data_IF_517427478942
#
_entry.id   IF_517427478942
#
_cell.length_a   1.000
_cell.length_b   1.000
_cell.length_c   1.000
_cell.angle_alpha   90.00
_cell.angle_beta   90.00
_cell.angle_gamma   90.00
#
_symmetry.space_group_name_H-M   'P 1'
#
loop_
_entity.id
_entity.type
_entity.pdbx_description
1 polymer ?
#
# COMPACT_ATOMS: atom_id res chain seq x y z
N UNK A 1 10.00 12.82 -39.99
CA UNK A 1 10.16 11.87 -38.62
C UNK A 1 8.58 11.21 -38.35
N UNK A 2 7.63 10.53 -39.19
CA UNK A 2 6.29 10.13 -39.02
C UNK A 2 6.69 9.00 -39.26
N UNK A 3 7.73 8.36 -40.04
CA UNK A 3 8.51 6.70 -39.98
C UNK A 3 8.84 6.07 -39.32
N UNK A 4 9.17 6.65 -37.94
CA UNK A 4 9.85 5.70 -36.76
C UNK A 4 8.80 5.45 -35.92
N UNK A 5 7.77 6.07 -35.78
CA UNK A 5 7.11 5.88 -35.15
C UNK A 5 6.08 4.28 -34.87
N UNK A 6 5.98 4.24 -36.89
CA UNK A 6 5.43 3.08 -37.48
C UNK A 6 5.83 1.77 -37.14
N UNK A 7 7.40 1.69 -37.15
CA UNK A 7 8.13 0.27 -36.96
C UNK A 7 8.22 0.32 -35.76
N UNK A 8 7.92 0.69 -34.32
CA UNK A 8 7.76 0.18 -33.11
C UNK A 8 6.48 -0.52 -32.71
N UNK A 9 5.87 -0.16 -33.73
CA UNK A 9 4.38 -1.00 -33.50
C UNK A 9 4.22 -2.68 -33.91
N UNK A 10 4.92 -2.34 -35.18
CA UNK A 10 5.19 -3.95 -36.13
C UNK A 10 6.20 -4.91 -35.13
N UNK A 11 7.34 -4.48 -34.15
CA UNK A 11 7.84 -5.26 -33.57
C UNK A 11 7.55 -6.66 -32.17
N UNK A 12 6.26 -5.73 -31.39
CA UNK A 12 5.21 -6.39 -30.92
C UNK A 12 4.10 -7.33 -31.65
N UNK A 13 3.98 -7.41 -32.67
CA UNK A 13 2.97 -7.59 -33.75
C UNK A 13 2.52 -9.38 -34.05
N UNK A 14 3.52 -9.71 -32.90
CA UNK A 14 3.36 -11.49 -33.44
C UNK A 14 2.60 -12.21 -32.25
N UNK A 15 2.63 -11.52 -30.73
CA UNK A 15 2.16 -11.92 -29.53
C UNK A 15 0.62 -11.45 -29.58
N UNK A 16 -0.31 -12.35 -29.79
CA UNK A 16 -1.62 -11.71 -30.05
C UNK A 16 -1.79 -10.65 -28.60
N UNK A 17 -2.60 -10.14 -28.71
CA UNK A 17 -3.28 -8.81 -28.00
C UNK A 17 -4.04 -9.52 -26.65
N UNK A 18 -4.76 -10.61 -26.94
CA UNK A 18 -5.11 -11.92 -25.82
C UNK A 18 -3.96 -12.48 -24.78
N UNK A 19 -3.04 -11.95 -24.51
CA UNK A 19 -1.59 -12.78 -23.72
C UNK A 19 -1.25 -11.87 -23.13
N UNK A 20 -1.44 -10.36 -23.35
CA UNK A 20 -0.57 -9.61 -22.86
C UNK A 20 -1.39 -8.82 -21.89
N UNK A 21 -1.34 -9.14 -20.46
CA UNK A 21 -2.17 -8.26 -19.48
C UNK A 21 -2.71 -7.08 -19.35
N UNK A 22 -2.98 -5.96 -19.54
CA UNK A 22 -3.80 -4.77 -19.85
C UNK A 22 -3.18 -4.26 -21.05
N UNK A 23 -3.20 -4.88 -22.24
CA UNK A 23 -2.85 -4.69 -23.34
C UNK A 23 -3.85 -3.52 -23.86
N UNK A 24 -5.21 -3.59 -23.20
CA UNK A 24 -6.70 -2.94 -23.25
C UNK A 24 -6.45 -1.69 -22.63
N UNK A 25 -5.82 -1.21 -21.67
CA UNK A 25 -5.64 -0.27 -21.44
C UNK A 25 -4.75 0.84 -21.96
N UNK A 26 -4.52 0.62 -22.82
CA UNK A 26 -3.76 1.09 -24.06
C UNK A 26 -4.89 1.88 -25.04
N UNK A 27 -4.61 2.94 -25.50
CA UNK A 27 -5.45 4.03 -26.10
C UNK A 27 -4.36 4.60 -27.22
N UNK A 28 -4.92 5.08 -28.26
CA UNK A 28 -4.51 5.57 -29.69
C UNK A 28 -3.21 6.88 -29.19
N UNK A 29 -3.83 7.78 -27.91
CA UNK A 29 -2.79 9.10 -27.17
C UNK A 29 -1.97 8.21 -26.22
N UNK A 30 -2.51 7.00 -25.38
CA UNK A 30 -1.28 6.65 -24.41
C UNK A 30 -1.03 5.47 -24.40
N UNK A 31 0.21 4.67 -25.47
CA UNK A 31 0.52 3.50 -25.54
C UNK A 31 0.68 2.49 -24.21
N UNK A 32 1.02 1.48 -24.60
CA UNK A 32 1.16 0.39 -23.59
C UNK A 32 2.83 0.86 -23.20
N UNK A 33 3.57 0.89 -23.62
CA UNK A 33 5.37 1.59 -23.54
C UNK A 33 5.05 2.75 -23.18
N UNK A 34 4.47 3.53 -23.20
CA UNK A 34 4.54 4.81 -22.01
C UNK A 34 3.75 4.49 -21.37
N UNK A 35 2.37 3.82 -21.35
CA UNK A 35 2.07 3.18 -19.78
C UNK A 35 2.99 3.13 -18.85
N UNK A 36 3.50 1.75 -19.39
CA UNK A 36 4.72 0.79 -18.41
C UNK A 36 5.81 1.49 -17.71
N UNK A 37 6.27 2.76 -18.74
CA UNK A 37 7.58 3.53 -18.55
C UNK A 37 7.02 4.33 -17.38
N UNK A 38 5.73 4.98 -17.40
CA UNK A 38 5.02 6.24 -16.63
C UNK A 38 4.83 4.72 -15.05
N UNK A 39 4.14 4.09 -15.38
CA UNK A 39 4.02 2.99 -14.15
C UNK A 39 5.48 2.20 -13.08
N UNK A 40 6.48 2.52 -13.82
CA UNK A 40 7.82 2.65 -13.20
C UNK A 40 8.37 3.28 -11.87
N UNK A 41 7.04 4.49 -11.41
CA UNK A 41 7.60 4.62 -9.91
C UNK A 41 6.05 3.98 -8.80
N UNK A 42 5.35 3.43 -9.81
CA UNK A 42 4.33 2.52 -8.59
C UNK A 42 5.68 1.44 -8.51
N UNK A 43 6.64 0.73 -9.08
CA UNK A 43 7.55 -0.33 -8.81
C UNK A 43 8.44 0.29 -7.69
N UNK A 44 8.89 1.32 -8.36
CA UNK A 44 10.24 2.03 -6.43
C UNK A 44 9.09 2.20 -5.58
N UNK A 45 7.59 2.64 -5.49
CA UNK A 45 6.86 2.62 -4.49
C UNK A 45 6.53 1.28 -3.79
N UNK A 46 6.30 0.02 -5.20
CA UNK A 46 6.80 -1.25 -4.04
C UNK A 46 7.82 -1.47 -3.50
N UNK A 47 8.73 -1.32 -4.08
CA UNK A 47 10.19 -1.57 -3.63
C UNK A 47 10.94 -0.57 -2.00
N UNK A 48 10.08 0.53 -2.26
CA UNK A 48 10.55 1.46 -1.02
C UNK A 48 9.21 1.06 0.41
N UNK A 49 8.13 0.35 0.08
CA UNK A 49 7.59 -0.22 1.13
C UNK A 49 7.86 -1.79 1.56
N UNK A 50 8.63 -2.41 0.77
CA UNK A 50 9.11 -3.92 1.18
C UNK A 50 10.27 -3.67 1.94
N UNK A 51 10.94 -2.03 1.30
CA UNK A 51 12.26 -2.18 2.52
C UNK A 51 11.88 -1.50 3.74
N UNK A 52 11.39 -0.35 3.75
CA UNK A 52 10.55 0.63 5.14
C UNK A 52 9.94 -0.86 6.27
N UNK A 53 8.86 -1.34 5.38
CA UNK A 53 7.85 -2.19 6.34
C UNK A 53 8.00 -3.60 7.22
N UNK A 54 8.94 -4.19 5.76
CA UNK A 54 9.61 -5.82 5.56
C UNK A 54 11.45 -5.41 6.29
N UNK A 55 12.35 -5.62 5.72
CA UNK A 55 13.30 -5.27 5.79
C UNK A 55 13.91 -4.85 6.86
N UNK A 56 14.11 -3.38 7.03
CA UNK A 56 14.37 -2.14 8.28
C UNK A 56 13.79 -2.39 9.17
N UNK A 57 12.19 -2.71 9.22
CA UNK A 57 10.98 -2.73 10.20
C UNK A 57 12.06 -3.93 10.80
N UNK A 58 11.86 -5.32 10.31
CA UNK A 58 12.79 -6.50 10.97
C UNK A 58 14.07 -6.40 11.50
N UNK A 59 15.61 -5.71 10.78
CA UNK A 59 16.61 -5.31 11.49
C UNK A 59 16.34 -4.58 12.55
N UNK A 60 15.59 -3.53 12.54
CA UNK A 60 15.48 -2.14 13.40
C UNK A 60 15.12 -3.55 15.51
N UNK A 61 13.79 -3.67 14.95
CA UNK A 61 13.07 -4.76 15.61
C UNK A 61 14.35 -5.60 16.46
N UNK A 62 14.65 -6.54 15.31
CA UNK A 62 15.26 -8.06 15.92
C UNK A 62 16.59 -7.40 16.41
N UNK A 63 17.56 -7.28 14.84
CA UNK A 63 19.17 -7.07 14.98
C UNK A 63 19.33 -5.80 16.12
N UNK A 64 18.86 -4.72 16.08
CA UNK A 64 18.86 -3.23 16.52
C UNK A 64 18.26 -3.38 18.18
N UNK A 65 17.47 -4.01 18.08
CA UNK A 65 16.45 -4.28 19.79
C UNK A 65 15.50 -2.98 19.64
N UNK A 66 15.56 -2.56 19.19
CA UNK A 66 14.63 -1.63 19.12
C UNK A 66 13.11 -1.81 19.26
N UNK A 67 12.37 -0.65 19.97
CA UNK A 67 11.09 -0.65 20.00
C UNK A 67 10.23 -1.26 19.53
N UNK A 68 9.14 -2.30 19.21
CA UNK A 68 8.37 -2.39 17.77
C UNK A 68 7.06 -1.65 18.14
N UNK A 69 7.12 -0.34 19.05
CA UNK A 69 6.31 0.98 19.24
C UNK A 69 7.10 2.09 18.46
N UNK A 70 8.42 2.33 18.25
CA UNK A 70 9.10 2.90 17.95
C UNK A 70 9.16 2.97 16.76
N UNK A 71 9.68 1.86 15.75
CA UNK A 71 9.44 1.16 14.58
C UNK A 71 8.62 1.69 14.25
N UNK A 72 7.36 1.19 14.54
CA UNK A 72 5.78 1.36 14.25
C UNK A 72 5.35 2.82 14.14
N UNK A 73 6.21 3.48 14.91
CA UNK A 73 5.34 4.81 14.74
C UNK A 73 6.01 5.74 13.72
N UNK A 74 7.57 5.27 13.45
CA UNK A 74 8.26 5.98 12.41
C UNK A 74 7.09 5.31 11.08
N UNK A 75 7.24 4.12 11.02
CA UNK A 75 5.93 3.63 9.72
C UNK A 75 5.01 4.50 9.66
N UNK A 76 3.97 4.61 11.09
CA UNK A 76 2.51 5.00 11.37
C UNK A 76 2.43 6.85 10.65
N UNK A 77 3.25 7.57 10.85
CA UNK A 77 3.61 8.92 11.10
C UNK A 77 3.02 9.20 9.83
N UNK A 78 3.69 8.77 8.62
CA UNK A 78 3.64 9.52 6.89
C UNK A 78 2.24 8.92 6.07
N UNK A 79 1.66 7.57 7.13
CA UNK A 79 0.39 7.61 6.49
C UNK A 79 -0.74 8.12 7.56
N UNK A 80 -0.90 8.48 8.94
CA UNK A 80 -1.44 9.16 9.91
C UNK A 80 -1.87 10.72 8.80
N UNK A 81 -0.19 11.09 8.07
CA UNK A 81 -0.22 12.26 7.12
C UNK A 81 -1.58 12.53 5.87
N UNK A 82 -1.64 11.00 5.70
CA UNK A 82 -1.93 10.66 4.85
C UNK A 82 -3.51 11.31 4.00
N UNK A 83 -4.02 11.87 5.08
CA UNK A 83 -5.42 12.84 4.81
C UNK A 83 -4.57 14.35 4.07
N UNK A 84 -3.43 14.88 4.24
CA UNK A 84 -2.95 15.76 3.91
C UNK A 84 -2.34 15.62 1.84
N UNK A 85 -2.34 14.33 1.82
CA UNK A 85 -2.39 13.90 0.23
C UNK A 85 -4.17 14.54 -0.57
N UNK A 86 -5.19 14.83 0.02
CA UNK A 86 -6.22 15.77 -0.64
C UNK A 86 -5.67 16.99 -0.80
N UNK A 87 -4.71 17.53 0.18
CA UNK A 87 -4.23 19.18 -0.25
C UNK A 87 -2.95 19.04 -1.35
N UNK A 88 -2.27 17.94 -1.16
CA UNK A 88 -1.24 17.42 -2.20
C UNK A 88 -1.87 17.34 -3.61
N UNK A 89 -2.60 16.70 -3.91
CA UNK A 89 -3.91 16.43 -4.68
C UNK A 89 -4.10 17.81 -5.34
N UNK A 90 -5.07 18.45 -4.38
CA UNK A 90 -5.50 19.84 -4.82
C UNK A 90 -4.35 20.92 -4.79
N UNK A 91 -3.22 20.75 -4.67
CA UNK A 91 -2.36 21.87 -5.13
C UNK A 91 -1.51 20.94 -6.43
N UNK A 92 -1.33 19.93 -6.46
CA UNK A 92 -1.26 19.86 -7.68
C UNK A 92 -2.04 19.86 -9.09
N UNK A 93 -3.71 19.75 -8.57
CA UNK A 93 -4.64 20.22 -9.89
C UNK A 93 -4.09 21.48 -10.31
N UNK A 94 -3.94 22.71 -9.23
CA UNK A 94 -4.02 24.11 -9.03
C UNK A 94 -2.36 24.52 -9.10
N UNK A 95 -1.57 23.51 -9.50
CA UNK A 95 -0.31 24.04 -9.60
C UNK A 95 0.35 25.24 -11.03
N UNK A 96 0.52 26.23 -10.11
CA UNK A 96 1.65 27.29 -11.10
C UNK A 96 2.94 27.00 -11.55
N UNK A 97 2.98 26.65 -13.06
CA UNK A 97 4.39 26.17 -13.20
C UNK A 97 4.83 26.93 -14.33
N UNK A 98 5.84 28.05 -14.18
CA UNK A 98 6.68 28.88 -15.14
C UNK A 98 6.81 27.78 -16.49
N UNK A 99 6.83 26.56 -16.29
CA UNK A 99 7.29 25.08 -17.32
C UNK A 99 5.97 24.75 -18.07
N UNK A 100 4.62 25.13 -17.41
CA UNK A 100 3.66 24.36 -17.50
C UNK A 100 3.33 23.23 -17.37
N UNK A 101 4.22 22.90 -16.50
CA UNK A 101 3.72 20.98 -15.87
C UNK A 101 3.02 21.49 -14.16
N UNK A 102 1.94 20.39 -14.41
CA UNK A 102 1.21 20.58 -12.90
C UNK A 102 1.30 19.28 -12.38
N UNK A 103 2.12 18.44 -12.60
CA UNK A 103 2.23 16.93 -11.69
C UNK A 103 3.69 16.78 -11.77
N UNK A 104 4.52 16.82 -12.69
CA UNK A 104 5.80 16.68 -12.52
C UNK A 104 6.57 16.99 -11.81
N UNK A 105 6.63 18.52 -11.41
CA UNK A 105 6.92 18.92 -9.91
C UNK A 105 6.48 17.95 -8.75
N UNK A 106 5.43 17.98 -8.22
CA UNK A 106 5.33 17.08 -7.67
C UNK A 106 5.70 15.74 -7.52
N UNK A 107 5.91 15.46 -8.74
CA UNK A 107 6.52 13.50 -8.85
C UNK A 107 8.03 13.85 -8.83
N UNK A 108 8.53 14.78 -9.24
CA UNK A 108 9.79 15.19 -9.05
C UNK A 108 10.12 15.74 -7.10
N UNK A 109 9.84 16.31 -6.67
CA UNK A 109 10.14 16.93 -5.33
C UNK A 109 9.76 15.58 -4.46
N UNK A 110 8.75 14.75 -4.57
CA UNK A 110 8.29 13.56 -3.99
C UNK A 110 9.42 12.49 -3.94
N UNK A 111 9.69 11.96 -5.36
CA UNK A 111 11.16 11.70 -6.10
C UNK A 111 12.73 11.77 -5.48
N UNK A 112 12.49 13.04 -5.11
CA UNK A 112 14.04 13.53 -3.99
C UNK A 112 13.89 13.46 -2.69
N UNK A 113 12.27 13.25 -2.04
CA UNK A 113 12.41 12.85 -0.49
C UNK A 113 12.37 11.98 -0.37
N UNK A 114 11.90 10.96 -1.28
CA UNK A 114 11.71 9.22 -1.27
C UNK A 114 13.64 8.75 -1.20
N UNK A 115 14.41 9.39 -2.16
CA UNK A 115 15.89 9.00 -2.54
C UNK A 115 16.53 9.55 -1.36
N UNK A 116 16.22 11.16 -1.15
CA UNK A 116 16.87 11.30 0.29
C UNK A 116 17.01 10.92 1.38
N UNK A 117 15.52 10.35 1.85
CA UNK A 117 15.33 9.45 3.28
C UNK A 117 16.13 8.12 2.96
N UNK A 118 16.01 6.90 1.81
CA UNK A 118 17.06 6.24 1.23
C UNK A 118 17.91 6.46 1.58
N UNK A 119 18.96 7.62 1.14
CA UNK A 119 20.11 7.43 0.89
C UNK A 119 20.45 8.04 2.01
N UNK A 120 20.21 9.21 3.39
CA UNK A 120 20.32 8.96 4.21
C UNK A 120 20.35 8.14 5.51
N UNK A 121 19.28 7.01 5.13
CA UNK A 121 19.13 6.04 6.37
C UNK A 121 20.16 4.54 6.86
N UNK A 122 21.21 4.96 5.55
CA UNK A 122 22.33 4.14 6.20
C UNK A 122 23.46 5.33 7.41
N UNK A 123 22.97 6.02 7.34
CA UNK A 123 23.92 7.34 8.24
C UNK A 123 23.43 6.86 9.72
N UNK A 124 21.82 6.84 10.13
CA UNK A 124 20.71 6.33 10.86
C UNK A 124 21.03 5.06 11.42
N UNK A 125 21.20 3.97 10.46
CA UNK A 125 22.06 2.47 11.02
C UNK A 125 23.10 2.61 11.46
N UNK A 126 24.10 3.40 11.00
CA UNK A 126 25.38 3.38 11.51
C UNK A 126 25.53 3.90 13.08
N UNK A 127 25.09 4.80 13.10
CA UNK A 127 24.32 5.80 14.65
C UNK A 127 23.96 4.74 15.73
N UNK A 128 23.29 4.14 15.41
CA UNK A 128 22.34 3.05 15.81
C UNK A 128 23.52 1.59 16.63
N UNK A 129 24.28 1.33 15.52
CA UNK A 129 25.36 -0.20 15.04
C UNK A 129 26.65 0.41 16.13
N UNK A 130 27.44 1.99 15.51
CA UNK A 130 28.21 1.77 16.37
C UNK A 130 28.49 3.07 17.57
N UNK A 131 29.21 2.88 18.43
CA UNK A 131 29.31 4.02 19.56
C UNK A 131 30.27 4.99 19.32
N UNK A 132 29.25 5.89 19.44
CA UNK A 132 29.46 7.30 19.22
C UNK A 132 29.12 7.76 20.93
N UNK A 133 29.74 9.36 20.48
CA UNK A 133 30.03 10.29 21.61
C UNK A 133 28.86 10.96 21.92
N UNK A 134 27.99 10.85 20.91
CA UNK A 134 26.72 11.90 20.90
C UNK A 134 25.25 11.50 22.01
N UNK A 135 24.34 12.04 21.90
CA UNK A 135 23.38 11.66 22.80
C UNK A 135 22.49 10.13 22.23
N UNK A 136 22.27 9.22 22.86
CA UNK A 136 21.54 8.31 22.83
C UNK A 136 20.57 8.00 21.61
N UNK A 137 19.79 9.10 21.57
CA UNK A 137 18.05 9.29 20.87
C UNK A 137 18.68 9.84 19.45
N UNK A 138 20.13 10.33 18.71
CA UNK A 138 20.48 10.51 18.02
C UNK A 138 20.34 9.63 16.42
N UNK A 139 20.89 7.77 17.12
CA UNK A 139 20.55 7.57 15.86
C UNK A 139 18.92 7.19 15.49
N UNK A 140 18.07 6.70 16.74
CA UNK A 140 16.82 6.70 16.37
C UNK A 140 15.80 8.26 15.72
N UNK A 141 16.34 8.73 16.34
CA UNK A 141 15.84 10.22 15.42
C UNK A 141 16.12 10.64 13.77
N UNK A 142 17.40 10.16 13.73
CA UNK A 142 17.93 10.51 12.16
C UNK A 142 16.86 8.99 11.45
N UNK A 143 16.82 7.97 12.24
CA UNK A 143 15.92 6.62 11.42
C UNK A 143 14.75 7.22 10.78
N UNK A 144 14.02 8.00 12.09
CA UNK A 144 12.64 8.18 12.25
C UNK A 144 12.29 9.64 11.07
N UNK A 145 13.30 10.74 11.05
CA UNK A 145 13.72 11.46 9.62
C UNK A 145 13.78 10.82 8.47
N UNK A 146 14.74 9.88 8.43
CA UNK A 146 14.84 8.92 6.98
C UNK A 146 13.31 8.29 6.72
N UNK A 147 12.59 7.85 7.50
CA UNK A 147 11.54 7.06 7.69
C UNK A 147 10.38 7.91 6.66
N UNK A 148 10.36 9.09 7.79
CA UNK A 148 8.89 10.50 7.56
C UNK A 148 9.48 10.73 5.78
N UNK A 149 10.69 10.83 5.59
CA UNK A 149 11.25 11.88 4.64
C UNK A 149 11.11 10.66 3.62
N UNK A 150 11.17 9.33 3.65
CA UNK A 150 10.82 7.93 2.54
C UNK A 150 9.48 8.68 2.52
N UNK A 151 8.96 8.23 3.03
CA UNK A 151 7.19 7.67 3.32
C UNK A 151 6.56 9.16 2.99
N UNK A 152 6.80 10.25 3.49
CA UNK A 152 6.23 10.98 2.93
C UNK A 152 6.70 11.59 1.15
N UNK A 153 7.61 11.30 0.52
CA UNK A 153 8.29 11.46 -0.63
C UNK A 153 6.94 10.21 -1.46
N UNK A 154 7.42 9.15 -1.04
CA UNK A 154 6.82 8.24 -1.85
C UNK A 154 5.29 8.34 -1.55
N UNK A 155 4.27 9.29 -1.09
CA UNK A 155 3.11 9.22 -0.82
C UNK A 155 2.78 10.46 -2.07
N UNK A 156 3.97 11.64 -1.52
CA UNK A 156 4.07 13.05 -2.99
C UNK A 156 3.80 12.07 -4.04
N UNK A 157 5.16 11.05 -4.17
CA UNK A 157 5.75 11.00 -5.83
C UNK A 157 4.19 10.05 -6.21
N UNK A 158 3.44 9.17 -5.38
CA UNK A 158 2.50 8.18 -5.63
C UNK A 158 1.17 9.01 -6.19
N UNK A 159 0.95 9.75 -5.44
CA UNK A 159 -0.81 11.32 -5.96
C UNK A 159 0.00 11.68 -6.92
N UNK A 160 0.88 12.25 -7.15
CA UNK A 160 1.41 13.15 -8.40
C UNK A 160 1.21 12.28 -9.44
N UNK A 161 1.76 11.10 -9.21
CA UNK A 161 2.23 9.51 -10.47
C UNK A 161 0.89 9.41 -11.15
N UNK A 162 0.02 8.50 -9.66
CA UNK A 162 -1.81 8.50 -9.97
C UNK A 162 -2.74 10.05 -10.89
N UNK A 163 -2.26 10.70 -10.58
CA UNK A 163 -3.30 11.94 -11.13
C UNK A 163 -2.66 11.74 -12.68
N UNK A 164 -1.27 12.04 -12.94
CA UNK A 164 -0.66 12.31 -13.47
C UNK A 164 -1.47 10.89 -14.45
N UNK A 165 -1.53 9.76 -14.57
CA UNK A 165 -1.67 8.87 -15.24
C UNK A 165 -3.53 8.98 -15.82
N UNK A 166 -4.16 9.20 -14.94
CA UNK A 166 -5.28 9.40 -15.39
C UNK A 166 -5.88 10.59 -15.93
N UNK A 167 -4.75 11.47 -15.72
CA UNK A 167 -4.82 13.03 -16.40
C UNK A 167 -4.94 12.34 -18.17
N UNK A 168 -3.90 11.71 -18.16
CA UNK A 168 -3.39 10.75 -19.53
C UNK A 168 -4.22 9.83 -20.02
N UNK A 169 -5.33 9.14 -19.27
CA UNK A 169 -6.29 7.83 -19.79
C UNK A 169 -7.47 8.94 -20.35
N UNK A 170 -8.37 7.78 -21.35
CA UNK A 170 -9.32 8.15 -21.92
C UNK A 170 -10.38 8.11 -20.55
N UNK A 171 -11.70 8.34 -20.38
CA UNK A 171 -12.29 7.80 -19.61
C UNK A 171 -12.68 6.30 -19.27
N UNK A 172 -13.04 5.78 -20.35
CA UNK A 172 -12.85 3.98 -21.04
C UNK A 172 -12.09 3.53 -20.36
N UNK A 173 -10.83 4.00 -20.69
CA UNK A 173 -9.06 3.37 -20.14
C UNK A 173 -8.50 3.82 -18.81
N UNK A 174 -9.69 4.50 -18.11
CA UNK A 174 -8.80 5.24 -16.57
C UNK A 174 -8.86 3.65 -16.10
N UNK A 175 -9.88 3.41 -15.77
CA UNK A 175 -9.91 1.81 -14.70
C UNK A 175 -8.96 1.33 -14.53
N UNK A 176 -8.95 0.67 -16.36
CA UNK A 176 -7.54 -0.46 -16.51
C UNK A 176 -6.36 0.38 -16.36
N UNK A 177 -5.88 1.80 -16.41
CA UNK A 177 -4.71 2.43 -16.25
C UNK A 177 -4.57 2.37 -14.78
N UNK A 178 -5.13 2.37 -13.62
CA UNK A 178 -4.72 2.50 -12.29
C UNK A 178 -5.08 1.14 -11.97
N UNK A 179 -5.84 0.13 -12.46
CA UNK A 179 -5.57 -0.90 -12.24
C UNK A 179 -3.79 -1.92 -12.77
N UNK A 180 -3.46 -1.45 -14.18
CA UNK A 180 -2.05 -1.22 -14.10
C UNK A 180 -1.05 -0.79 -13.00
N UNK A 181 -1.31 0.43 -12.46
CA UNK A 181 -0.32 0.94 -11.58
C UNK A 181 -0.63 0.35 -10.47
N UNK A 182 -1.84 -0.36 -9.73
CA UNK A 182 -1.75 -1.17 -8.74
C UNK A 182 -0.85 -2.67 -9.19
N UNK A 183 -0.99 -2.92 -9.96
CA UNK A 183 -0.47 -4.41 -10.18
C UNK A 183 1.21 -4.02 -10.98
N UNK A 184 1.48 -2.72 -11.29
CA UNK A 184 3.18 -2.73 -10.84
C UNK A 184 3.23 -2.33 -9.67
N UNK A 185 2.57 -2.05 -8.58
CA UNK A 185 3.39 -1.63 -7.51
C UNK A 185 3.58 -2.95 -6.75
N UNK A 186 2.84 -4.20 -6.87
CA UNK A 186 2.28 -5.61 -6.84
C UNK A 186 3.87 -6.27 -6.93
N UNK A 187 3.85 -5.82 -8.23
CA UNK A 187 5.27 -6.70 -9.14
C UNK A 187 6.55 -5.79 -8.26
N UNK A 188 6.32 -4.76 -8.24
CA UNK A 188 7.71 -4.39 -7.52
C UNK A 188 7.89 -4.34 -5.69
N UNK A 189 7.14 -5.11 -5.45
CA UNK A 189 7.26 -5.45 -3.70
C UNK A 189 7.44 -6.89 -4.02
N UNK A 190 6.99 -7.96 -5.21
CA UNK A 190 7.23 -9.32 -5.24
C UNK A 190 9.25 -9.02 -5.69
N UNK A 191 9.07 -8.16 -6.80
CA UNK A 191 10.36 -8.51 -7.56
C UNK A 191 11.59 -7.99 -6.52
N UNK A 192 11.30 -6.87 -5.71
CA UNK A 192 12.18 -6.39 -4.58
C UNK A 192 12.25 -7.17 -3.25
N UNK A 193 11.30 -8.14 -2.77
CA UNK A 193 11.46 -8.95 -1.23
C UNK A 193 12.38 -10.14 -2.53
N UNK A 194 12.33 -10.47 -3.49
CA UNK A 194 13.11 -11.51 -3.66
C UNK A 194 14.29 -10.83 -4.18
N UNK A 195 14.64 -10.07 -4.41
CA UNK A 195 16.03 -9.23 -4.85
C UNK A 195 16.37 -9.06 -3.45
N UNK A 196 15.99 -8.51 -2.58
CA UNK A 196 16.47 -8.27 -1.12
C UNK A 196 16.56 -9.71 -0.73
N UNK A 197 15.89 -10.56 -0.11
CA UNK A 197 16.08 -11.66 0.00
C UNK A 197 17.62 -12.35 -0.47
N UNK A 198 17.70 -12.55 -1.73
CA UNK A 198 19.10 -13.18 -2.34
C UNK A 198 19.96 -12.20 -1.97
N UNK A 199 19.92 -10.61 -2.25
CA UNK A 199 21.04 -9.98 -1.67
C UNK A 199 21.59 -10.07 0.05
N UNK A 200 20.39 -10.69 1.10
CA UNK A 200 20.75 -10.53 2.72
C UNK A 200 20.38 -12.19 2.83
N UNK A 201 20.36 -13.04 1.70
CA UNK A 201 21.23 -13.89 2.16
C UNK A 201 22.16 -14.66 3.19
N UNK A 202 23.16 -13.86 3.10
CA UNK A 202 24.69 -14.04 3.86
C UNK A 202 24.26 -11.87 4.77
N UNK A 203 23.43 -12.17 5.58
CA UNK A 203 23.31 -10.92 6.22
C UNK A 203 24.48 -10.52 6.67
N UNK A 204 24.33 -8.80 6.55
CA UNK A 204 25.55 -8.42 7.35
C UNK A 204 24.75 -6.41 7.35
N UNK A 205 25.40 -6.02 7.85
CA UNK A 205 25.46 -4.53 7.82
C UNK A 205 25.55 -3.86 6.81
N UNK A 206 27.10 -4.41 6.59
CA UNK A 206 27.49 -3.40 4.96
C UNK A 206 26.99 -4.01 3.38
N UNK A 207 26.16 -5.08 3.43
CA UNK A 207 25.19 -5.69 2.92
C UNK A 207 24.41 -4.97 2.48
N UNK A 208 23.67 -4.62 4.25
CA UNK A 208 21.97 -4.07 4.34
C UNK A 208 22.16 -2.51 3.10
N UNK A 209 23.84 -1.71 4.10
CA UNK A 209 23.72 -0.73 3.27
C UNK A 209 24.10 -0.62 2.02
N UNK A 210 24.28 -1.30 1.46
CA UNK A 210 24.54 -1.43 -0.06
C UNK A 210 22.87 -1.76 -0.56
N UNK A 211 22.41 -2.51 -0.07
CA UNK A 211 20.61 -2.62 -0.50
C UNK A 211 20.24 -1.46 -0.60
N UNK A 212 20.10 -0.60 0.66
CA UNK A 212 19.53 0.30 1.17
C UNK A 212 19.77 1.18 -0.05
N UNK A 213 21.36 1.76 -0.63
CA UNK A 213 21.97 3.00 -1.24
C UNK A 213 21.59 2.17 -2.81
N UNK A 214 21.81 0.86 -3.20
CA UNK A 214 21.02 0.56 -4.62
C UNK A 214 19.50 1.14 -4.50
N UNK A 215 18.81 0.60 -3.91
CA UNK A 215 17.05 1.00 -3.83
C UNK A 215 17.34 2.49 -3.95
N UNK A 216 17.89 3.27 -3.25
CA UNK A 216 17.76 4.83 -3.13
C UNK A 216 17.89 4.80 -4.62
N UNK A 217 19.14 4.47 -5.25
CA UNK A 217 19.28 4.76 -6.79
C UNK A 217 18.39 4.04 -8.13
N UNK A 218 18.09 3.04 -7.47
CA UNK A 218 16.91 2.45 -8.61
C UNK A 218 15.83 3.26 -8.32
N UNK A 219 15.30 4.07 -7.72
CA UNK A 219 14.07 4.43 -7.01
C UNK A 219 14.21 5.90 -8.02
N UNK A 220 15.54 6.68 -8.03
CA UNK A 220 15.95 8.33 -8.61
C UNK A 220 15.53 7.62 -9.94
N UNK A 221 16.53 6.55 -10.54
CA UNK A 221 16.22 5.89 -11.68
C UNK A 221 15.25 6.01 -12.79
N UNK A 222 14.28 5.42 -11.70
CA UNK A 222 13.09 4.56 -12.00
C UNK A 222 11.95 6.00 -12.36
N UNK A 223 11.71 6.58 -11.03
CA UNK A 223 10.95 7.69 -11.20
C UNK A 223 11.17 9.23 -12.52
N UNK A 224 12.76 8.85 -12.28
CA UNK A 224 13.38 9.67 -13.56
C UNK A 224 12.56 9.32 -15.11
N UNK A 225 12.84 7.86 -15.47
CA UNK A 225 12.60 7.73 -16.22
C UNK A 225 10.67 7.53 -16.65
N UNK A 226 10.53 7.29 -15.65
CA UNK A 226 8.54 7.63 -15.87
C UNK A 226 8.36 9.05 -15.66
N UNK A 227 8.91 9.87 -15.57
CA UNK A 227 8.53 11.32 -15.84
C UNK A 227 8.99 11.68 -16.84
N UNK A 228 9.91 11.37 -18.15
CA UNK A 228 10.71 11.63 -19.09
C UNK A 228 9.61 11.47 -20.24
N UNK A 229 8.86 12.64 -20.74
CA UNK A 229 8.13 13.26 -21.81
C UNK A 229 6.48 12.38 -21.38
N UNK A 230 6.34 12.65 -20.33
CA UNK A 230 4.89 12.17 -20.00
C UNK A 230 3.56 13.23 -20.02
N UNK A 231 3.83 14.85 -19.25
CA UNK A 231 3.07 15.54 -19.26
C UNK A 231 2.96 16.60 -20.33
N UNK A 232 2.33 16.83 -20.84
CA UNK A 232 1.99 17.92 -22.25
C UNK A 232 1.67 19.48 -21.11
N UNK A 233 2.56 20.52 -22.17
CA UNK A 233 3.15 21.65 -20.97
C UNK A 233 1.32 22.27 -21.55
N UNK A 234 0.90 22.62 -20.62
CA UNK A 234 -0.69 23.67 -20.52
C UNK A 234 -0.39 24.65 -19.86
N UNK A 235 -0.16 25.59 -20.52
CA UNK A 235 -0.21 27.02 -19.68
C UNK A 235 -1.84 27.25 -19.29
N UNK A 236 -2.45 27.44 -20.16
CA UNK A 236 -3.90 27.47 -20.27
C UNK A 236 -4.96 27.09 -19.39
N UNK A 237 -4.17 25.49 -18.26
CA UNK A 237 -5.00 25.21 -17.72
C UNK A 237 -4.51 25.74 -15.87
N UNK A 238 -3.36 26.50 -16.05
CA UNK A 238 -2.53 27.14 -14.58
C UNK A 238 -2.90 28.79 -14.48
N UNK A 239 -4.31 29.13 -15.20
CA UNK A 239 -5.12 30.55 -15.03
C UNK A 239 -6.07 29.97 -13.80
N UNK A 240 -6.26 31.68 -13.23
CA UNK A 240 -6.62 31.93 -12.13
C UNK A 240 -7.84 31.87 -11.74
N UNK A 241 -9.24 31.35 -12.64
CA UNK A 241 -10.42 32.26 -11.93
C UNK A 241 -11.65 31.42 -12.07
N UNK A 242 -11.59 30.12 -11.50
CA UNK A 242 -12.29 29.37 -11.22
C UNK A 242 -12.89 29.01 -9.85
N UNK A 243 -14.21 29.17 -9.92
CA UNK A 243 -14.62 29.05 -8.27
C UNK A 243 -15.19 27.94 -7.89
N UNK A 244 -14.93 27.66 -6.66
CA UNK A 244 -14.86 26.07 -5.71
C UNK A 244 -15.93 25.76 -5.13
N UNK A 245 -16.26 24.71 -5.48
CA UNK A 245 -17.44 24.10 -4.53
C UNK A 245 -16.97 24.33 -2.35
N UNK A 246 -17.26 24.70 -1.40
CA UNK A 246 -16.90 24.13 -0.44
C UNK A 246 -17.15 22.75 0.01
N UNK A 247 -15.69 22.46 -0.02
CA UNK A 247 -15.48 20.91 0.62
C UNK A 247 -16.50 20.61 2.16
N UNK A 248 -16.57 21.49 2.72
CA UNK A 248 -17.31 21.19 4.20
C UNK A 248 -18.51 20.79 4.13
N UNK A 249 -19.40 21.84 2.91
CA UNK A 249 -20.47 21.24 2.63
C UNK A 249 -21.16 19.91 2.10
N UNK A 250 -19.98 19.65 1.20
CA UNK A 250 -20.40 18.39 0.65
C UNK A 250 -20.23 17.27 1.33
N UNK A 251 -18.99 17.29 2.82
CA UNK A 251 -18.73 16.55 3.43
C UNK A 251 -19.72 16.02 4.28
N UNK A 252 -20.77 17.05 4.86
CA UNK A 252 -21.77 17.20 5.56
C UNK A 252 -22.62 16.12 5.18
N UNK A 253 -23.37 16.71 3.58
CA UNK A 253 -24.04 15.75 2.63
C UNK A 253 -23.68 14.55 2.86
N UNK A 254 -22.57 13.96 2.61
CA UNK A 254 -21.98 12.43 2.38
C UNK A 254 -22.17 12.46 3.84
N UNK A 255 -21.97 12.55 5.20
CA UNK A 255 -21.83 12.14 6.41
C UNK A 255 -23.08 11.54 7.03
N UNK A 256 -23.96 12.42 6.35
CA UNK A 256 -25.52 12.54 6.76
C UNK A 256 -26.28 11.32 6.52
N UNK A 257 -25.88 10.37 4.72
CA UNK A 257 -25.70 9.58 5.01
C UNK A 257 -25.75 8.18 5.53
N UNK A 258 -26.50 7.54 6.32
CA UNK A 258 -26.45 6.61 7.54
C UNK A 258 -25.70 5.42 7.06
N UNK A 259 -25.70 4.97 5.41
CA UNK A 259 -24.94 3.65 4.77
C UNK A 259 -23.39 4.13 4.83
N UNK A 260 -23.29 5.52 4.37
CA UNK A 260 -21.92 6.02 4.23
C UNK A 260 -20.66 6.08 5.39
N UNK A 261 -21.73 6.29 6.78
CA UNK A 261 -21.03 5.89 7.53
C UNK A 261 -20.80 4.85 7.91
N UNK A 262 -21.67 4.11 8.13
CA UNK A 262 -21.75 2.27 8.08
C UNK A 262 -20.47 1.91 7.38
N UNK A 263 -20.13 2.42 5.89
CA UNK A 263 -19.62 2.00 4.75
C UNK A 263 -17.61 1.99 5.60
N UNK A 264 -17.84 3.42 6.23
CA UNK A 264 -16.24 4.01 6.50
C UNK A 264 -16.12 3.21 7.64
N UNK A 265 -17.06 3.18 8.70
CA UNK A 265 -16.61 2.18 9.74
C UNK A 265 -16.30 0.69 9.37
N UNK A 266 -16.75 0.08 8.64
CA UNK A 266 -16.48 -1.29 7.63
C UNK A 266 -14.96 -1.33 7.36
N UNK A 267 -15.07 -0.44 6.54
CA UNK A 267 -13.51 -0.32 5.80
C UNK A 267 -12.64 0.09 7.16
N UNK A 268 -12.60 1.16 7.79
CA UNK A 268 -12.06 1.53 9.16
C UNK A 268 -11.64 0.59 9.77
N UNK A 269 -12.39 -0.83 10.10
CA UNK A 269 -12.00 -1.40 11.14
C UNK A 269 -11.72 -2.49 10.32
N UNK A 270 -11.81 -2.77 9.22
CA UNK A 270 -11.22 -3.65 8.36
C UNK A 270 -9.81 -3.67 7.91
N UNK A 271 -9.81 -2.53 7.90
CA UNK A 271 -8.33 -2.03 7.49
C UNK A 271 -7.58 -2.27 8.92
N UNK A 272 -7.84 -2.09 9.50
CA UNK A 272 -6.86 -2.04 11.41
C UNK A 272 -6.96 -3.75 11.67
N UNK A 273 -7.77 -4.27 11.55
CA UNK A 273 -7.85 -5.72 11.12
C UNK A 273 -6.71 -6.80 10.45
N UNK A 274 -6.59 -5.67 9.48
CA UNK A 274 -5.88 -6.45 8.24
C UNK A 274 -4.02 -5.92 8.30
N UNK A 275 -3.87 -4.72 9.10
CA UNK A 275 -2.64 -3.84 8.70
C UNK A 275 -1.73 -3.60 10.37
N UNK A 276 -2.29 -3.93 11.69
CA UNK A 276 -1.76 -4.35 12.49
C UNK A 276 -0.06 -5.18 12.08
N UNK A 277 -0.57 -6.19 11.56
CA UNK A 277 0.61 -7.60 11.21
C UNK A 277 1.60 -6.76 10.26
N UNK A 278 1.55 -5.49 9.72
CA UNK A 278 2.87 -5.24 8.54
C UNK A 278 3.95 -5.09 9.47
N UNK A 279 3.80 -4.18 10.14
CA UNK A 279 5.27 -4.03 11.10
C UNK A 279 5.89 -5.61 12.08
N UNK A 280 4.50 -6.96 12.50
CA UNK A 280 4.87 -7.64 13.16
C UNK A 280 5.03 -9.07 12.23
N UNK A 281 4.80 -9.04 11.19
CA UNK A 281 5.12 -10.59 10.54
C UNK A 281 6.17 -10.78 10.73
N UNK A 282 7.04 -9.96 9.98
CA UNK A 282 8.78 -10.26 9.79
C UNK A 282 9.93 -10.36 11.31
N UNK A 283 9.23 -9.58 12.04
CA UNK A 283 10.02 -9.73 13.15
C UNK A 283 9.17 -10.82 14.39
N UNK A 284 8.22 -11.30 13.42
CA UNK A 284 7.48 -13.12 14.54
C UNK A 284 8.14 -13.61 13.88
N UNK A 285 8.28 -13.58 12.68
CA UNK A 285 9.06 -14.80 11.64
C UNK A 285 10.55 -15.27 12.24
N UNK A 286 10.99 -14.09 12.73
CA UNK A 286 12.68 -14.10 13.41
C UNK A 286 12.87 -14.51 14.63
N UNK A 287 11.98 -13.70 15.58
CA UNK A 287 11.70 -13.81 16.94
C UNK A 287 11.13 -15.15 17.39
N UNK A 288 10.39 -16.17 16.92
CA UNK A 288 9.45 -16.94 17.26
C UNK A 288 9.81 -18.31 16.60
N UNK A 289 9.76 -17.99 15.13
CA UNK A 289 10.22 -18.80 14.49
C UNK A 289 11.68 -19.36 13.65
N UNK A 290 12.65 -18.30 14.31
CA UNK A 290 13.68 -18.54 14.03
C UNK A 290 14.01 -18.28 12.33
N UNK A 291 13.62 -17.36 11.69
CA UNK A 291 13.84 -17.35 10.40
C UNK A 291 15.02 -16.17 9.84
N UNK A 292 16.00 -16.40 8.65
CA UNK A 292 17.07 -15.46 8.80
C UNK A 292 15.98 -14.20 7.87
N UNK A 293 16.88 -13.15 7.67
CA UNK A 293 16.49 -11.89 6.69
C UNK A 293 16.05 -12.38 5.34
N UNK A 294 16.43 -13.03 4.58
CA UNK A 294 16.47 -13.51 3.51
C UNK A 294 14.87 -14.04 4.02
N UNK A 295 14.24 -15.54 5.05
CA UNK A 295 13.23 -15.93 5.02
C UNK A 295 12.21 -15.02 5.12
N UNK A 296 12.33 -13.85 6.24
CA UNK A 296 11.63 -13.23 6.71
C UNK A 296 11.07 -11.99 5.37
N UNK A 297 12.20 -11.30 4.92
CA UNK A 297 11.89 -10.45 3.72
C UNK A 297 10.66 -11.52 2.07
N UNK A 298 10.96 -12.72 2.12
CA UNK A 298 10.04 -13.39 1.25
C UNK A 298 8.89 -13.56 2.21
N UNK A 299 8.31 -13.40 3.13
CA UNK A 299 7.26 -13.02 3.57
C UNK A 299 6.34 -12.20 2.49
N UNK A 300 7.04 -11.42 2.69
CA UNK A 300 6.34 -9.44 1.99
C UNK A 300 6.41 -10.05 0.13
N UNK A 301 7.14 -11.04 -0.43
CA UNK A 301 6.57 -11.38 -1.72
C UNK A 301 5.52 -12.52 -1.44
N UNK A 302 5.23 -13.34 -0.87
CA UNK A 302 4.52 -14.16 -0.60
C UNK A 302 2.63 -13.45 -0.24
N UNK A 303 3.03 -12.50 0.93
CA UNK A 303 1.87 -11.54 0.88
C UNK A 303 1.61 -10.85 -0.10
N UNK A 304 2.59 -10.31 -0.96
CA UNK A 304 2.17 -9.55 -2.05
C UNK A 304 1.55 -10.74 -3.34
N UNK A 305 2.03 -11.49 -3.22
CA UNK A 305 1.64 -13.05 -4.29
C UNK A 305 -0.06 -12.97 -4.07
N UNK A 306 -0.26 -13.15 -3.12
CA UNK A 306 -1.42 -13.16 -2.48
C UNK A 306 -2.35 -12.19 -2.71
N UNK A 307 -2.20 -10.80 -2.57
CA UNK A 307 -2.66 -9.94 -3.06
C UNK A 307 -3.15 -9.70 -4.64
N UNK A 308 -1.71 -10.45 -5.39
CA UNK A 308 -1.95 -10.32 -7.21
C UNK A 308 -3.30 -11.53 -7.12
N UNK A 309 -2.78 -12.69 -6.57
CA UNK A 309 -4.35 -13.71 -6.41
C UNK A 309 -5.85 -13.09 -6.25
N UNK A 310 -5.25 -12.14 -5.31
CA UNK A 310 -7.11 -11.32 -4.67
C UNK A 310 -7.45 -10.29 -6.01
N UNK A 311 -6.18 -9.66 -6.99
CA UNK A 311 -7.01 -8.97 -8.01
C UNK A 311 -7.32 -9.28 -8.98
N UNK A 312 -6.34 -10.72 -9.44
CA UNK A 312 -7.01 -11.89 -10.39
C UNK A 312 -8.60 -12.64 -10.04
N UNK A 313 -8.78 -13.02 -9.10
CA UNK A 313 -10.21 -13.28 -8.60
C UNK A 313 -11.18 -12.43 -8.66
N UNK A 314 -10.75 -10.94 -8.36
CA UNK A 314 -11.94 -9.96 -8.18
C UNK A 314 -12.31 -9.53 -9.51
N UNK A 315 -11.31 -9.54 -10.48
CA UNK A 315 -11.55 -8.87 -11.81
C UNK A 315 -12.53 -10.33 -12.42
N UNK A 316 -12.12 -11.35 -11.82
CA UNK A 316 -12.41 -12.36 -12.90
C UNK A 316 -14.27 -12.09 -12.37
N UNK A 317 -14.51 -12.85 -10.91
CA UNK A 317 -15.81 -12.52 -10.43
C UNK A 317 -16.85 -10.90 -10.91
N UNK A 318 -15.59 -9.66 -10.03
CA UNK A 318 -16.75 -9.00 -10.59
C UNK A 318 -17.29 -8.47 -11.94
N UNK A 319 -16.72 -9.04 -12.99
CA UNK A 319 -16.75 -9.12 -14.58
C UNK A 319 -18.50 -9.82 -14.47
N UNK A 320 -18.84 -10.64 -13.65
CA UNK A 320 -20.25 -11.62 -13.50
C UNK A 320 -21.29 -10.83 -12.57
N UNK A 321 -21.13 -9.73 -12.15
CA UNK A 321 -22.33 -9.43 -11.35
C UNK A 321 -22.27 -9.81 -9.95
N UNK A 322 -21.29 -9.81 -9.59
CA UNK A 322 -20.44 -10.22 -8.26
C UNK A 322 -20.59 -8.81 -6.87
N UNK A 323 -21.45 -9.67 -6.25
CA UNK A 323 -21.58 -8.28 -5.01
C UNK A 323 -20.32 -7.86 -4.31
N UNK A 324 -19.66 -6.58 -4.47
CA UNK A 324 -18.41 -6.11 -4.10
C UNK A 324 -18.50 -6.16 -1.95
N UNK A 325 -19.60 -6.20 -1.28
CA UNK A 325 -19.75 -6.35 -0.22
C UNK A 325 -19.44 -7.84 -0.21
N UNK A 326 -19.87 -8.69 -0.83
CA UNK A 326 -19.54 -10.48 -0.37
C UNK A 326 -17.92 -10.44 -0.97
N UNK A 327 -17.70 -9.98 -1.92
CA UNK A 327 -16.09 -9.86 -2.13
C UNK A 327 -15.17 -9.84 -1.08
N UNK A 328 -15.66 -8.38 -0.41
CA UNK A 328 -14.59 -8.07 0.84
C UNK A 328 -14.73 -8.82 2.50
N UNK A 329 -16.35 -9.65 2.45
CA UNK A 329 -16.81 -10.10 3.46
C UNK A 329 -16.11 -11.42 3.18
N UNK A 330 -15.93 -12.21 2.02
CA UNK A 330 -14.63 -13.02 1.48
C UNK A 330 -13.67 -12.85 2.15
N UNK A 331 -13.07 -11.81 1.97
CA UNK A 331 -11.49 -11.59 2.15
C UNK A 331 -11.53 -11.33 3.94
N UNK A 332 -12.51 -10.90 4.48
CA UNK A 332 -12.28 -11.32 5.83
C UNK A 332 -12.13 -12.27 6.34
N UNK A 333 -13.06 -13.00 6.12
CA UNK A 333 -13.22 -14.56 6.36
C UNK A 333 -11.98 -15.48 6.22
N UNK A 334 -11.57 -15.39 4.82
CA UNK A 334 -10.20 -15.79 4.46
C UNK A 334 -8.90 -15.10 5.74
N UNK A 335 -9.04 -13.85 5.81
CA UNK A 335 -7.76 -13.22 7.19
C UNK A 335 -8.13 -13.73 7.95
N UNK A 336 -9.43 -14.01 8.69
CA UNK A 336 -9.31 -14.83 9.95
C UNK A 336 -8.99 -16.19 9.89
N UNK A 337 -9.45 -17.00 8.98
CA UNK A 337 -8.67 -18.49 8.91
C UNK A 337 -6.69 -18.08 8.61
N UNK A 338 -6.17 -16.86 8.12
CA UNK A 338 -4.95 -16.61 7.73
C UNK A 338 -4.30 -16.12 9.26
N UNK A 339 -4.71 -16.00 10.11
CA UNK A 339 -4.20 -15.07 11.32
C UNK A 339 -4.63 -16.64 12.33
N UNK A 340 -5.50 -17.12 11.98
CA UNK A 340 -5.55 -18.23 13.25
C UNK A 340 -4.33 -19.55 12.12
N UNK A 341 -3.86 -19.61 11.16
CA UNK A 341 -2.75 -20.08 10.50
C UNK A 341 -1.44 -19.81 11.56
N UNK A 342 -1.51 -18.30 11.14
CA UNK A 342 0.07 -17.71 12.11
C UNK A 342 0.05 -17.96 13.04
N UNK A 343 -1.29 -17.70 14.04
CA UNK A 343 -0.70 -17.63 15.36
C UNK A 343 -0.51 -19.44 15.71
N UNK A 344 -1.06 -20.90 15.21
CA UNK A 344 -0.57 -21.99 15.35
C UNK A 344 0.35 -22.07 14.93
N UNK A 345 1.49 -21.57 14.08
CA UNK A 345 2.40 -21.94 13.19
C UNK A 345 3.35 -21.84 14.31
N UNK A 346 3.49 -21.24 15.17
CA UNK A 346 4.27 -21.55 16.49
C UNK A 346 4.41 -22.27 17.50
N UNK A 347 2.93 -23.01 18.24
CA UNK A 347 3.04 -24.29 19.14
C UNK A 347 3.52 -25.33 18.18
N UNK A 348 2.64 -25.35 16.80
CA UNK A 348 3.12 -26.35 15.71
C UNK A 348 4.63 -26.38 15.07
N UNK A 349 5.35 -25.24 15.42
CA UNK A 349 6.82 -25.36 14.63
C UNK A 349 6.66 -25.39 13.56
N UNK A 350 5.72 -24.74 12.85
CA UNK A 350 5.48 -25.03 10.92
C UNK A 350 5.66 -23.66 10.19
N UNK A 351 6.91 -23.81 10.09
CA UNK A 351 7.16 -22.27 9.38
C UNK A 351 6.41 -22.58 7.80
N UNK A 352 6.36 -23.51 7.55
CA UNK A 352 5.38 -23.50 6.08
C UNK A 352 3.63 -23.24 6.30
N UNK A 353 3.20 -23.66 7.78
CA UNK A 353 1.67 -23.12 8.29
C UNK A 353 1.76 -21.46 7.90
N UNK A 354 3.04 -20.74 8.73
CA UNK A 354 2.75 -19.16 8.54
C UNK A 354 2.84 -18.53 7.14
N UNK A 355 4.12 -19.02 6.70
CA UNK A 355 4.13 -18.61 5.35
C UNK A 355 2.41 -18.55 4.58
N UNK A 356 2.00 -19.87 4.52
CA UNK A 356 0.81 -20.25 3.91
C UNK A 356 -0.47 -19.08 4.77
N UNK A 357 -0.19 -18.60 6.04
CA UNK A 357 -0.81 -17.38 6.53
C UNK A 357 -0.49 -16.60 5.67
N UNK A 358 1.08 -15.96 5.61
CA UNK A 358 0.99 -14.61 4.59
C UNK A 358 0.76 -14.84 3.48
N UNK A 359 0.48 -15.55 2.60
CA UNK A 359 -0.42 -15.84 1.27
C UNK A 359 -2.01 -15.84 1.93
N UNK A 360 -2.30 -16.25 2.46
CA UNK A 360 -3.52 -15.84 3.01
C UNK A 360 -4.22 -14.52 3.71
N UNK A 361 -3.44 -13.63 4.26
CA UNK A 361 -3.40 -12.39 4.61
C UNK A 361 -3.40 -11.35 3.71
N UNK A 362 -2.24 -11.64 2.24
CA UNK A 362 -2.53 -11.17 1.16
C UNK A 362 -3.98 -11.33 0.58
N UNK A 363 -4.28 -12.33 0.35
CA UNK A 363 -5.17 -12.54 -0.55
C UNK A 363 -6.34 -12.06 0.29
N UNK A 364 -6.81 -12.47 1.15
CA UNK A 364 -7.73 -11.83 2.52
C UNK A 364 -8.26 -10.02 2.30
N UNK A 365 -6.96 -9.51 2.72
CA UNK A 365 -6.42 -8.02 2.45
C UNK A 365 -6.78 -7.67 1.13
N UNK A 366 -6.69 -8.43 0.11
CA UNK A 366 -6.60 -7.81 -1.53
C UNK A 366 -7.80 -8.00 -1.74
N UNK A 367 -9.28 -9.01 -1.43
CA UNK A 367 -10.22 -9.07 -1.56
C UNK A 367 -10.98 -8.35 -0.87
N UNK A 368 -10.84 -7.69 0.56
CA UNK A 368 -11.50 -6.98 1.13
C UNK A 368 -10.98 -5.34 0.32
N UNK A 369 -9.97 -5.14 0.33
CA UNK A 369 -9.52 -3.76 -0.17
C UNK A 369 -10.28 -3.59 -1.46
N UNK A 370 -10.08 -4.68 -2.77
CA UNK A 370 -10.91 -4.56 -3.89
C UNK A 370 -12.64 -4.26 -3.94
N UNK A 371 -13.22 -5.30 -2.78
CA UNK A 371 -14.16 -4.85 -2.72
C UNK A 371 -14.97 -3.95 -2.23
N UNK A 372 -14.40 -3.36 -1.03
CA UNK A 372 -14.66 -1.96 -0.51
C UNK A 372 -14.69 -0.59 -1.31
N UNK A 373 -13.52 -1.04 -1.88
CA UNK A 373 -13.04 0.30 -3.15
C UNK A 373 -14.40 0.31 -4.19
N UNK A 374 -14.48 -0.97 -4.97
CA UNK A 374 -16.08 -0.96 -5.34
C UNK A 374 -16.73 -0.49 -4.87
N UNK A 375 -17.38 -1.12 -3.61
CA UNK A 375 -18.55 -0.50 -2.99
C UNK A 375 -18.48 0.92 -2.64
N UNK A 376 -17.33 1.44 -2.53
CA UNK A 376 -17.19 3.04 -2.48
C UNK A 376 -17.63 3.83 -3.63
N UNK A 377 -17.08 3.39 -4.74
CA UNK A 377 -17.53 3.58 -6.17
C UNK A 377 -19.01 3.50 -6.16
N UNK A 378 -19.65 2.38 -6.27
CA UNK A 378 -21.10 1.93 -6.53
C UNK A 378 -22.04 2.80 -5.69
N UNK A 379 -21.58 2.79 -4.68
CA UNK A 379 -22.32 4.46 -3.65
C UNK A 379 -22.34 5.69 -3.65
N UNK A 380 -21.24 6.21 -4.61
CA UNK A 380 -20.83 7.21 -4.23
C UNK A 380 -21.71 7.64 -5.48
N UNK A 381 -21.57 6.88 -6.68
CA UNK A 381 -22.20 7.34 -7.99
C UNK A 381 -21.92 8.29 -8.79
N UNK A 382 -22.37 8.85 -9.62
CA UNK A 382 -21.66 10.00 -10.35
C UNK A 382 -21.17 11.37 -10.26
N UNK A 383 -22.36 11.41 -8.99
CA UNK A 383 -22.42 12.81 -8.35
C UNK A 383 -21.17 12.89 -7.48
N UNK A 384 -21.06 11.63 -6.57
CA UNK A 384 -20.27 11.82 -5.22
C UNK A 384 -19.22 10.93 -5.34
N UNK A 385 -18.59 10.34 -6.37
CA UNK A 385 -17.93 9.51 -6.91
C UNK A 385 -16.31 10.06 -6.20
N UNK A 386 -15.73 11.50 -6.38
CA UNK A 386 -14.65 12.22 -5.77
C UNK A 386 -14.41 12.06 -4.57
N UNK A 387 -15.74 12.01 -4.28
CA UNK A 387 -16.08 12.51 -2.29
C UNK A 387 -15.76 11.37 -1.91
N UNK A 388 -17.00 10.29 -2.22
CA UNK A 388 -16.25 9.15 -1.87
C UNK A 388 -15.06 8.31 -1.68
N UNK A 389 -14.39 8.47 -3.17
CA UNK A 389 -13.41 8.29 -3.20
C UNK A 389 -11.89 8.44 -1.86
N UNK A 390 -12.45 9.69 -1.99
CA UNK A 390 -11.53 10.85 -0.93
C UNK A 390 -11.58 10.65 0.53
N UNK A 391 -13.14 10.23 0.68
CA UNK A 391 -13.67 9.79 1.75
C UNK A 391 -12.60 8.34 2.42
N UNK A 392 -12.89 7.32 1.01
CA UNK A 392 -12.50 6.21 1.54
C UNK A 392 -10.86 5.90 1.32
N UNK A 393 -9.99 6.71 0.54
CA UNK A 393 -8.53 6.56 1.16
C UNK A 393 -8.24 7.29 2.39
N UNK A 394 -9.11 8.56 2.86
CA UNK A 394 -8.46 9.62 4.03
C UNK A 394 -9.07 8.31 5.59
N UNK A 395 -9.64 7.51 5.49
CA UNK A 395 -10.14 6.38 6.44
C UNK A 395 -8.93 5.27 6.24
N UNK A 396 -8.94 4.93 5.02
CA UNK A 396 -8.02 3.62 4.91
C UNK A 396 -6.61 3.75 5.51
N UNK A 397 -5.90 5.09 5.08
CA UNK A 397 -4.79 5.96 5.44
C UNK A 397 -4.91 6.11 6.81
N UNK A 398 -5.68 6.59 7.26
CA UNK A 398 -6.10 6.96 8.88
C UNK A 398 -6.06 5.72 9.62
N UNK A 399 -6.49 4.70 9.00
CA UNK A 399 -7.01 3.64 10.10
C UNK A 399 -5.52 2.47 9.75
N UNK A 400 -5.00 2.57 8.44
CA UNK A 400 -3.66 1.72 8.31
C UNK A 400 -2.45 2.16 9.52
N UNK A 401 -2.23 3.95 9.74
CA UNK A 401 -1.06 4.34 10.47
C UNK A 401 -1.71 4.22 11.86
N UNK A 402 -2.81 4.06 12.26
CA UNK A 402 -3.38 3.71 13.43
C UNK A 402 -3.24 2.57 13.83
N UNK A 403 -3.58 1.05 13.23
CA UNK A 403 -3.19 0.23 13.46
C UNK A 403 -1.74 -0.54 13.61
N UNK A 404 -0.64 0.06 12.37
CA UNK A 404 0.28 -0.16 12.50
C UNK A 404 1.19 0.39 13.78
N UNK A 405 0.58 1.58 14.40
CA UNK A 405 1.23 2.26 15.69
C UNK A 405 0.87 1.49 16.80
N UNK A 406 -1.04 0.93 17.03
CA UNK A 406 -1.09 0.36 17.98
C UNK A 406 -0.62 -1.06 18.45
N UNK A 407 -0.30 -1.81 17.10
CA UNK A 407 0.06 -3.24 16.78
C UNK A 407 1.52 -3.36 17.45
N UNK A 408 2.38 -2.18 17.31
CA UNK A 408 3.59 -2.21 17.82
C UNK A 408 3.43 -1.83 18.94
N UNK A 409 2.71 -0.72 20.04
CA UNK A 409 2.70 -0.52 20.88
C UNK A 409 1.91 -1.82 22.02
N UNK A 410 1.15 -2.84 21.67
CA UNK A 410 0.04 -3.27 22.55
C UNK A 410 1.12 -4.80 22.05
N UNK A 411 2.08 -5.07 21.24
CA UNK A 411 3.11 -6.38 21.14
C UNK A 411 4.21 -5.90 22.01
N UNK A 412 4.30 -4.58 22.34
CA UNK A 412 5.36 -3.92 23.59
C UNK A 412 5.03 -4.32 24.66
N UNK A 413 3.88 -3.28 25.30
CA UNK A 413 3.21 -3.65 26.36
C UNK A 413 2.74 -4.88 27.01
N UNK A 414 2.13 -5.92 25.98
CA UNK A 414 2.06 -7.33 26.36
C UNK A 414 3.42 -8.00 26.64
N UNK A 415 3.98 -7.71 26.04
CA UNK A 415 5.59 -8.33 26.03
C UNK A 415 6.14 -7.99 27.48
N UNK A 416 6.36 -6.72 27.67
CA UNK A 416 6.83 -6.29 28.98
C UNK A 416 5.92 -7.18 30.27
N UNK A 417 4.73 -7.29 29.96
CA UNK A 417 3.85 -7.67 31.27
C UNK A 417 4.68 -9.18 31.33
N UNK A 418 4.61 -9.84 29.81
CA UNK A 418 4.74 -11.31 30.35
C UNK A 418 5.82 -11.63 30.51
N UNK A 419 7.03 -10.65 30.19
CA UNK A 419 8.43 -10.94 31.12
C UNK A 419 8.69 -10.62 32.66
N UNK A 420 7.67 -9.60 32.72
CA UNK A 420 7.20 -9.28 34.61
C UNK A 420 6.55 -10.71 34.90
N UNK A 421 6.28 -11.31 34.49
CA UNK A 421 5.35 -12.62 35.04
C UNK A 421 3.95 -12.24 35.39
N UNK A 422 3.55 -11.30 34.73
CA UNK A 422 2.19 -10.79 35.40
C UNK A 422 1.24 -11.76 34.36
N UNK A 423 1.98 -11.99 33.67
CA UNK A 423 0.69 -13.02 32.64
C UNK A 423 0.55 -14.58 32.93
N UNK A 424 1.19 -14.86 33.62
CA UNK A 424 1.69 -16.27 34.14
C UNK A 424 2.75 -17.32 33.42
N UNK A 425 3.23 -18.12 34.02
CA UNK A 425 4.61 -18.78 33.14
C UNK A 425 4.18 -19.56 31.81
N UNK A 426 3.27 -19.37 31.51
CA UNK A 426 3.13 -20.15 30.25
C UNK A 426 3.00 -19.31 29.28
N UNK A 427 2.52 -17.80 29.15
CA UNK A 427 2.99 -16.47 28.28
C UNK A 427 3.91 -15.86 28.75
N UNK A 428 5.36 -16.42 29.22
CA UNK A 428 6.35 -16.05 29.35
C UNK A 428 7.28 -16.66 27.82
N UNK A 429 6.70 -16.00 26.65
CA UNK A 429 7.28 -16.20 25.56
C UNK A 429 7.39 -15.29 24.50
N UNK A 430 8.27 -15.08 23.79
CA UNK A 430 8.23 -14.19 22.72
C UNK A 430 7.01 -14.07 21.72
N UNK A 431 6.39 -15.31 21.74
CA UNK A 431 5.05 -15.50 20.80
C UNK A 431 3.97 -14.43 21.64
N UNK A 432 3.86 -14.11 22.59
CA UNK A 432 2.90 -13.74 23.81
C UNK A 432 2.37 -12.26 23.16
N UNK A 433 3.35 -11.43 23.24
CA UNK A 433 2.81 -10.01 22.53
C UNK A 433 2.43 -9.90 20.88
N UNK A 434 2.99 -10.65 20.19
CA UNK A 434 2.72 -10.99 18.82
C UNK A 434 1.23 -11.56 18.58
N UNK A 435 1.08 -12.84 19.68
CA UNK A 435 -0.11 -13.33 19.60
C UNK A 435 -1.13 -12.59 20.34
N UNK A 436 -1.25 -11.43 21.39
CA UNK A 436 -2.01 -10.51 21.63
C UNK A 436 -2.54 -9.55 20.16
N UNK A 437 -1.82 -9.34 19.93
CA UNK A 437 -1.77 -8.53 18.36
C UNK A 437 -3.04 -9.24 17.69
N UNK A 438 -2.46 -10.58 16.89
CA UNK A 438 -3.22 -11.74 16.23
C UNK A 438 -4.77 -11.77 16.26
N UNK A 439 -4.79 -11.81 17.68
CA UNK A 439 -6.13 -11.67 18.22
C UNK A 439 -7.23 -10.93 18.62
N UNK A 440 -6.53 -9.71 18.55
CA UNK A 440 -7.14 -8.40 18.63
C UNK A 440 -7.42 -8.20 16.63
N UNK A 441 -6.63 -8.37 16.00
CA UNK A 441 -6.77 -8.52 14.02
C UNK A 441 -8.27 -9.21 14.02
N UNK A 442 -7.92 -10.72 14.48
CA UNK A 442 -8.99 -11.21 13.96
C UNK A 442 -10.73 -10.87 14.93
N UNK A 443 -10.39 -10.58 16.18
CA UNK A 443 -11.57 -9.22 16.89
C UNK A 443 -12.40 -8.76 15.83
N UNK A 444 -11.49 -7.55 15.38
CA UNK A 444 -11.51 -6.37 14.79
C UNK A 444 -12.17 -6.97 12.97
N UNK A 445 -11.83 -7.75 12.80
CA UNK A 445 -12.36 -8.60 11.34
C UNK A 445 -13.54 -8.90 11.72
N UNK A 446 -13.84 -9.57 12.63
CA UNK A 446 -15.31 -10.37 13.02
C UNK A 446 -16.43 -8.65 13.04
N UNK A 447 -15.83 -8.29 14.19
CA UNK A 447 -16.63 -6.72 14.48
C UNK A 447 -16.78 -6.08 12.41
N UNK A 448 -15.98 -5.96 11.71
CA UNK A 448 -15.92 -5.17 10.50
C UNK A 448 -16.72 -6.08 9.51
N UNK A 449 -17.08 -7.77 9.27
CA UNK A 449 -17.75 -8.51 9.06
C UNK A 449 -19.22 -8.30 9.41
N UNK A 450 -19.09 -7.72 11.07
CA UNK A 450 -20.90 -7.91 11.40
C UNK A 450 -20.98 -6.28 11.00
N UNK A 451 -20.40 -5.14 10.85
CA UNK A 451 -20.81 -4.20 9.96
C UNK A 451 -20.98 -3.86 8.60
N UNK A 452 -19.85 -5.09 7.52
CA UNK A 452 -20.48 -5.30 6.34
C UNK A 452 -22.18 -6.06 6.35
N UNK A 453 -22.42 -6.86 7.53
CA UNK A 453 -23.68 -7.70 6.75
C UNK A 453 -25.05 -7.27 6.85
N UNK A 454 -25.13 -5.97 6.89
CA UNK A 454 -26.17 -5.09 6.90
C UNK A 454 -26.44 -3.83 5.61
N UNK A 455 -25.20 -4.09 5.06
CA UNK A 455 -24.71 -3.28 3.56
C UNK A 455 -24.69 -4.39 2.45
N UNK A 456 -25.16 -6.02 3.05
CA UNK A 456 -24.93 -7.26 1.81
C UNK A 456 -26.32 -7.03 1.24
N UNK A 457 -26.65 -6.52 -0.40
CA UNK A 457 -27.83 -6.57 -0.78
C UNK A 457 -28.53 -7.80 -0.75
N UNK A 458 -29.94 -8.24 -0.18
CA UNK A 458 -30.61 -9.23 -0.13
C UNK A 458 -31.04 -9.68 -1.82
N UNK A 459 -30.90 -11.18 -1.88
CA UNK A 459 -31.61 -11.30 -3.34
C UNK A 459 -32.47 -11.28 -3.51
N UNK A 460 -33.05 -10.50 -4.56
CA UNK A 460 -34.48 -10.29 -4.88
C UNK A 460 -34.53 -8.55 -4.89
N UNK A 461 -33.69 -7.77 -3.89
CA UNK A 461 -33.60 -6.36 -4.33
C UNK A 461 -32.75 -5.68 -5.93
N UNK A 462 -33.63 -6.09 -7.07
CA UNK A 462 -32.94 -5.03 -8.02
C UNK A 462 -32.84 -3.69 -8.07
N UNK A 463 -32.23 -3.42 -7.89
CA UNK A 463 -31.98 -1.53 -7.62
C UNK A 463 -31.71 -1.32 -8.85
N UNK A 464 -32.75 -0.20 -9.12
CA UNK A 464 -33.40 0.20 -10.82
C UNK A 464 -32.16 0.57 -12.08
N UNK A 465 -32.23 0.46 -12.75
CA UNK A 465 -31.40 0.17 -13.62
C UNK A 465 -29.98 -0.13 -13.78
N UNK A 466 -29.72 -1.57 -14.09
CA UNK A 466 -28.61 -2.24 -13.91
C UNK A 466 -27.71 -1.88 -14.77
N UNK A 467 -26.59 -1.09 -14.88
CA UNK A 467 -25.27 -1.07 -15.72
C UNK A 467 -24.52 -1.83 -15.19
N UNK A 468 -24.21 -2.83 -15.92
CA UNK A 468 -23.17 -3.68 -15.42
C UNK A 468 -21.97 -2.80 -15.22
N UNK A 469 -20.92 -3.17 -14.51
CA UNK A 469 -19.86 -2.14 -13.84
C UNK A 469 -18.83 -3.70 -14.18
N UNK A 470 -18.67 -2.88 -15.47
CA UNK A 470 -17.31 -3.29 -16.22
C UNK A 470 -15.89 -3.05 -15.49
N UNK A 471 -14.76 -3.35 -15.42
CA UNK A 471 -13.13 -2.68 -15.30
C UNK A 471 -13.03 -1.43 -15.98
N UNK A 472 -13.75 -0.94 -16.56
CA UNK A 472 -14.10 0.17 -17.59
C UNK A 472 -14.64 1.29 -16.54
N UNK A 473 -15.55 0.96 -15.83
CA UNK A 473 -16.56 1.90 -15.17
C UNK A 473 -15.76 2.08 -13.31
N UNK A 474 -14.68 2.01 -13.12
CA UNK A 474 -13.51 2.47 -12.18
C UNK A 474 -13.44 3.68 -12.51
N UNK A 475 -13.67 5.04 -11.62
CA UNK A 475 -13.17 6.31 -11.52
C UNK A 475 -11.89 6.92 -11.26
N UNK A 476 -11.02 7.53 -11.99
CA UNK A 476 -9.96 7.81 -11.12
C UNK A 476 -9.78 8.68 -10.23
#
# INVERSE_FOLDING_TARGET
MMRLAVLSSKRFGGISQRWLPFADAASAELSLGRLLRLSLFQLSTGMAIVLLTGTLNRVMVVELGQAASWVSLMLAIPLLLAPARALIGYRSDHHRSFLGWRRIPYLWSGTMMQFGGLAFMPFALILMTEPHSGPAFLGPSAAMGAFLLTGLGMHVAQTAGLALATDLATEETRARVVALLYFMLLIGMIGSALIFAALLADFGYVRLIQVIQSAAVVTLVFNVVAMLKQEVRRPDLTDHGLARPSFGAAWQEFIALPLARRLLWALGLGTMGFTMQDILLEPYGAEVLGLSVAGTTLLTALFAGGMVLALVLTARRLGKDADPIRTAATGILIGIAAFAAVIFSAPLKAPILFQLGAVLIGLGNGLFAVGMLTAAMVFGGARMAGLTLGAWGAVQAAAAGLAMFSGGAIRDLVTSWADAGHLGVALQTPASGYGAVYHIEIALLFIALAALGRLVRRPGETGGDGKRLELADFPS
#
